data_IF_214291224520
#
_entry.id   IF_214291224520
#
_cell.length_a   1.000
_cell.length_b   1.000
_cell.length_c   1.000
_cell.angle_alpha   90.00
_cell.angle_beta   90.00
_cell.angle_gamma   90.00
#
_symmetry.space_group_name_H-M   'P 1'
#
loop_
_entity.id
_entity.type
_entity.pdbx_description
1 polymer ?
#
# COMPACT_ATOMS: atom_id res chain seq x y z
N UNK A 1 -26.24 0.54 36.48
CA UNK A 1 -25.88 1.47 35.73
C UNK A 1 -25.20 2.33 37.12
N UNK A 2 -24.11 2.68 37.30
CA UNK A 2 -23.85 3.39 38.51
C UNK A 2 -22.50 4.92 38.19
N UNK A 3 -21.90 6.04 38.64
CA UNK A 3 -20.83 6.50 38.66
C UNK A 3 -20.06 5.88 39.80
N UNK A 4 -18.87 5.38 38.69
CA UNK A 4 -17.81 4.75 39.79
C UNK A 4 -17.05 5.73 41.14
N UNK A 5 -16.61 5.18 42.08
CA UNK A 5 -15.91 5.63 42.75
C UNK A 5 -14.48 6.96 41.96
N UNK A 6 -14.25 6.68 40.79
CA UNK A 6 -13.15 7.63 40.26
C UNK A 6 -14.27 8.47 38.70
N UNK A 7 -15.50 8.70 39.29
CA UNK A 7 -16.55 9.40 38.11
C UNK A 7 -16.35 9.08 37.03
N UNK A 8 -16.21 7.89 36.63
CA UNK A 8 -16.53 7.38 35.12
C UNK A 8 -18.02 6.71 34.95
N UNK A 9 -18.66 6.90 33.94
CA UNK A 9 -19.94 6.03 33.93
C UNK A 9 -19.69 4.59 33.07
N UNK A 10 -20.16 3.75 33.53
CA UNK A 10 -19.94 2.17 33.56
C UNK A 10 -21.04 1.04 33.53
N UNK A 11 -21.26 0.39 32.59
CA UNK A 11 -21.52 -0.74 32.76
C UNK A 11 -21.00 -2.10 33.65
N UNK A 12 -21.56 -2.51 34.56
CA UNK A 12 -20.75 -3.98 35.04
C UNK A 12 -21.46 -5.04 35.07
N UNK A 13 -20.63 -6.14 34.65
CA UNK A 13 -21.12 -7.39 35.60
C UNK A 13 -21.02 -7.84 36.45
N UNK A 14 -22.14 -7.69 37.34
CA UNK A 14 -21.25 -8.17 38.69
C UNK A 14 -21.18 -9.63 39.09
N UNK A 15 -21.19 -10.69 38.56
CA UNK A 15 -21.09 -12.04 38.15
C UNK A 15 -19.10 -12.41 38.13
N UNK A 16 -18.73 -11.68 37.52
CA UNK A 16 -17.17 -11.41 37.15
C UNK A 16 -16.89 -10.53 37.78
N UNK A 17 -17.58 -9.19 38.09
CA UNK A 17 -17.11 -7.89 38.82
C UNK A 17 -16.41 -7.28 37.71
N UNK A 18 -16.36 -7.25 35.94
CA UNK A 18 -15.76 -6.62 34.99
C UNK A 18 -17.02 -5.40 34.76
N UNK A 19 -16.37 -4.12 34.27
CA UNK A 19 -17.09 -3.33 33.62
C UNK A 19 -16.77 -4.09 32.18
N UNK A 20 -18.38 -3.77 31.59
CA UNK A 20 -18.32 -3.69 29.87
C UNK A 20 -18.09 -2.76 29.46
N UNK A 21 -18.92 -2.03 29.64
CA UNK A 21 -18.86 -0.60 29.03
C UNK A 21 -18.14 0.35 30.07
N UNK A 22 -16.97 1.24 29.60
CA UNK A 22 -17.04 2.72 30.47
C UNK A 22 -16.57 3.85 29.62
N UNK A 23 -17.15 4.99 29.47
CA UNK A 23 -17.09 5.83 29.04
C UNK A 23 -16.09 7.08 30.38
N UNK A 24 -14.95 7.39 30.46
CA UNK A 24 -14.40 8.23 31.45
C UNK A 24 -14.97 9.24 31.55
N UNK A 25 -14.64 9.90 32.87
CA UNK A 25 -15.36 10.92 33.32
C UNK A 25 -15.15 12.41 32.60
N UNK A 26 -14.46 12.28 31.01
CA UNK A 26 -13.89 13.70 30.97
C UNK A 26 -14.30 13.26 28.77
N UNK A 27 -14.80 12.21 28.92
CA UNK A 27 -15.40 11.96 27.26
C UNK A 27 -15.64 12.67 26.77
N UNK A 28 -15.26 13.31 25.60
CA UNK A 28 -15.56 14.66 24.55
C UNK A 28 -17.42 14.18 24.68
N UNK A 29 -18.37 15.13 23.90
CA UNK A 29 -19.30 15.20 23.30
C UNK A 29 -19.16 14.19 21.91
N UNK A 30 -19.92 13.39 21.83
CA UNK A 30 -20.27 12.68 20.59
C UNK A 30 -18.87 11.72 20.75
N UNK A 31 -18.24 11.76 21.88
CA UNK A 31 -16.95 9.99 22.36
C UNK A 31 -17.60 8.91 21.26
N UNK A 32 -19.13 8.46 21.67
CA UNK A 32 -19.55 7.25 20.84
C UNK A 32 -20.89 7.89 20.79
N UNK A 33 -21.35 7.85 19.47
CA UNK A 33 -22.95 8.20 18.75
C UNK A 33 -23.71 6.80 18.17
N UNK A 34 -25.07 6.89 18.56
CA UNK A 34 -25.58 5.94 17.82
C UNK A 34 -26.70 6.87 17.22
N UNK A 35 -26.65 7.01 16.06
CA UNK A 35 -27.47 7.95 14.99
C UNK A 35 -29.10 7.53 14.33
N UNK A 36 -29.01 8.39 13.26
CA UNK A 36 -30.86 7.37 12.92
C UNK A 36 -30.16 6.39 11.99
N UNK A 37 -30.58 5.46 11.93
CA UNK A 37 -30.84 4.34 11.39
C UNK A 37 -29.80 3.76 11.33
N UNK A 38 -29.74 3.63 12.78
CA UNK A 38 -28.61 2.11 12.91
C UNK A 38 -27.18 2.96 13.08
N UNK A 39 -26.49 4.09 12.84
CA UNK A 39 -25.25 4.40 12.38
C UNK A 39 -24.39 4.23 13.81
N UNK A 40 -23.03 4.61 13.71
CA UNK A 40 -22.18 4.40 14.93
C UNK A 40 -21.23 5.35 14.38
N UNK A 41 -21.16 6.40 15.19
CA UNK A 41 -20.48 8.00 15.13
C UNK A 41 -19.41 7.36 16.24
N UNK A 42 -17.95 7.93 15.90
CA UNK A 42 -16.92 8.48 17.07
C UNK A 42 -16.37 9.29 16.72
N UNK A 43 -16.59 10.11 18.16
CA UNK A 43 -16.21 11.60 18.18
C UNK A 43 -16.72 12.47 17.16
N UNK A 44 -17.89 11.77 16.54
CA UNK A 44 -19.15 13.32 15.52
C UNK A 44 -20.25 12.75 15.66
N UNK A 45 -21.19 13.32 15.12
CA UNK A 45 -22.01 13.02 14.57
C UNK A 45 -22.46 11.95 13.38
N UNK A 46 -22.66 10.53 13.29
CA UNK A 46 -22.30 9.90 12.05
C UNK A 46 -23.04 9.75 10.77
N UNK A 47 -22.22 10.23 9.81
CA UNK A 47 -22.80 10.95 8.00
C UNK A 47 -22.76 9.02 7.46
N UNK A 48 -21.94 8.27 7.91
CA UNK A 48 -21.87 7.23 7.50
C UNK A 48 -22.06 5.95 8.44
N UNK A 49 -22.05 4.19 7.81
CA UNK A 49 -22.79 3.47 9.02
C UNK A 49 -21.96 3.43 9.74
N UNK A 50 -20.27 3.28 9.92
CA UNK A 50 -18.85 3.72 11.00
C UNK A 50 -18.56 4.79 10.79
N UNK A 51 -18.48 6.37 10.93
CA UNK A 51 -17.94 6.97 11.22
C UNK A 51 -17.15 7.22 12.47
N UNK A 52 -15.47 7.41 11.95
CA UNK A 52 -14.83 7.91 12.77
C UNK A 52 -14.18 9.32 12.49
N UNK A 53 -14.30 9.96 13.06
CA UNK A 53 -14.11 11.47 13.71
C UNK A 53 -12.99 11.90 14.31
N UNK A 54 -11.57 12.53 13.74
CA UNK A 54 -11.00 13.04 15.07
C UNK A 54 -10.95 15.06 14.24
N UNK A 55 -10.54 15.61 15.50
CA UNK A 55 -10.20 17.24 15.68
C UNK A 55 -8.94 17.25 15.30
N UNK A 56 -8.23 15.94 15.32
CA UNK A 56 -6.85 16.34 15.27
C UNK A 56 -6.36 15.98 13.79
N UNK A 57 -4.87 15.99 13.41
CA UNK A 57 -4.34 15.38 12.14
C UNK A 57 -4.60 14.24 11.58
N UNK A 58 -5.28 13.40 11.95
CA UNK A 58 -5.91 11.96 11.58
C UNK A 58 -6.57 11.29 12.07
N UNK A 59 -7.38 10.16 11.37
CA UNK A 59 -8.13 9.40 11.88
C UNK A 59 -7.56 8.16 11.91
N UNK A 60 -8.35 7.17 12.50
CA UNK A 60 -7.04 6.04 12.79
C UNK A 60 -8.35 4.95 13.56
N UNK A 61 -8.39 3.71 12.97
CA UNK A 61 -8.31 2.54 13.21
C UNK A 61 -7.15 1.55 13.60
N UNK A 62 -7.31 1.08 15.36
CA UNK A 62 -5.49 0.31 15.79
C UNK A 62 -6.58 -1.09 15.44
N UNK A 63 -5.37 -1.82 15.15
CA UNK A 63 -5.17 -3.49 15.68
C UNK A 63 -4.29 -3.43 16.02
N UNK A 64 -4.12 -3.62 17.34
CA UNK A 64 -3.29 -4.61 18.73
C UNK A 64 -2.97 -6.03 19.39
N UNK A 65 -2.18 -6.72 19.07
CA UNK A 65 -2.41 -7.59 20.05
C UNK A 65 -0.47 -7.47 20.73
N UNK A 66 -1.08 -7.97 21.63
CA UNK A 66 0.02 -7.99 22.75
C UNK A 66 0.91 -9.00 22.55
N UNK A 67 2.21 -9.13 23.19
CA UNK A 67 2.96 -9.94 23.25
C UNK A 67 2.42 -11.10 24.26
N UNK A 68 2.41 -12.01 23.82
CA UNK A 68 2.25 -13.62 24.22
C UNK A 68 1.89 -15.04 23.27
N UNK A 69 2.26 -15.67 24.28
CA UNK A 69 2.62 -17.51 23.39
C UNK A 69 3.49 -17.69 22.99
N UNK A 70 4.68 -16.89 22.75
CA UNK A 70 5.75 -16.84 21.99
C UNK A 70 5.85 -15.99 20.70
N UNK A 71 4.73 -15.02 20.85
CA UNK A 71 4.55 -14.10 19.76
C UNK A 71 5.25 -12.63 20.04
N UNK A 72 5.75 -12.11 19.15
CA UNK A 72 5.89 -10.53 19.88
C UNK A 72 5.07 -9.54 19.60
N UNK A 73 4.91 -8.81 20.64
CA UNK A 73 3.82 -7.54 20.24
C UNK A 73 3.73 -6.52 18.93
N UNK A 74 2.05 -6.73 17.89
CA UNK A 74 2.10 -6.27 16.88
C UNK A 74 1.30 -5.65 16.76
N UNK A 75 1.38 -4.39 16.53
CA UNK A 75 0.52 -3.28 15.72
C UNK A 75 0.48 -2.55 14.92
N UNK A 76 -0.90 -2.53 14.13
CA UNK A 76 -1.23 -1.70 12.68
C UNK A 76 -2.24 -0.95 12.67
N UNK A 77 -1.94 -0.04 11.93
CA UNK A 77 -3.14 1.04 12.13
C UNK A 77 -3.11 1.29 10.07
N UNK A 78 -4.68 1.32 10.24
CA UNK A 78 -5.56 1.77 9.44
C UNK A 78 -5.80 3.50 9.28
N UNK A 79 -5.06 4.56 8.49
CA UNK A 79 -5.40 6.05 9.01
C UNK A 79 -5.34 6.76 7.83
N UNK A 80 -6.61 7.84 8.13
CA UNK A 80 -6.96 8.53 7.08
C UNK A 80 -6.14 10.79 7.71
N UNK A 81 -5.77 10.78 6.46
CA UNK A 81 -5.29 12.08 6.99
C UNK A 81 -4.80 13.01 5.37
N UNK A 82 -5.07 14.51 5.55
CA UNK A 82 -5.02 15.19 4.79
C UNK A 82 -3.59 15.10 3.62
N UNK A 83 -2.82 14.21 4.10
CA UNK A 83 -1.39 14.05 2.88
C UNK A 83 -1.98 12.17 2.09
N UNK A 84 -3.16 11.73 2.66
CA UNK A 84 -3.85 10.38 1.95
C UNK A 84 -4.06 9.44 2.81
N UNK A 85 -4.04 8.01 2.90
CA UNK A 85 -4.61 6.65 3.47
C UNK A 85 -3.52 6.40 3.79
N UNK A 86 -3.36 5.50 4.90
CA UNK A 86 -2.45 4.28 4.58
C UNK A 86 -2.70 3.48 5.90
N UNK A 87 -1.86 1.98 5.63
CA UNK A 87 -1.59 0.88 6.32
C UNK A 87 -0.31 1.34 7.08
N UNK A 88 -0.31 1.00 8.46
CA UNK A 88 0.85 1.43 8.88
C UNK A 88 1.07 0.46 9.88
N UNK A 89 2.46 -0.20 9.66
CA UNK A 89 3.11 -0.89 11.18
C UNK A 89 3.48 -0.03 12.16
N UNK A 90 3.29 -0.05 13.18
CA UNK A 90 3.26 0.89 14.37
C UNK A 90 4.21 0.36 14.96
N UNK A 91 4.16 -0.90 15.63
CA UNK A 91 5.65 -2.14 15.99
C UNK A 91 6.91 -1.23 15.48
N UNK A 92 6.69 -1.40 14.31
CA UNK A 92 8.05 -0.85 13.66
C UNK A 92 8.41 0.52 12.90
N UNK A 93 8.33 1.30 14.28
CA UNK A 93 8.46 2.19 13.78
C UNK A 93 7.61 3.21 12.46
N UNK A 94 6.55 2.69 12.49
CA UNK A 94 5.85 3.86 12.11
C UNK A 94 5.67 3.67 10.47
N UNK A 95 6.31 2.16 10.34
CA UNK A 95 6.78 2.28 8.82
C UNK A 95 4.98 2.07 7.92
N UNK A 96 5.02 2.84 6.90
CA UNK A 96 3.65 2.57 5.61
C UNK A 96 3.88 1.90 4.83
N UNK A 97 3.72 0.74 5.03
CA UNK A 97 3.88 -0.20 3.64
C UNK A 97 3.11 0.13 2.33
N UNK A 98 2.07 0.56 2.89
CA UNK A 98 0.87 1.20 1.61
C UNK A 98 0.58 2.28 1.89
N UNK A 99 0.63 3.54 1.04
CA UNK A 99 0.16 4.82 0.80
C UNK A 99 -0.28 4.99 0.24
N UNK A 100 -1.75 5.45 -0.38
CA UNK A 100 -2.36 6.39 -1.18
C UNK A 100 -2.23 7.60 -0.77
N UNK A 101 -1.62 8.65 -1.82
CA UNK A 101 -1.33 9.95 -1.77
C UNK A 101 -2.86 10.97 -2.09
N UNK A 102 -3.37 11.71 -1.61
CA UNK A 102 -4.15 12.64 -1.61
C UNK A 102 -4.22 13.15 -3.42
N UNK A 103 -5.34 12.59 -3.65
CA UNK A 103 -5.69 13.30 -5.14
C UNK A 103 -5.17 11.90 -5.93
N UNK A 104 -4.77 10.99 -5.76
CA UNK A 104 -4.35 9.69 -6.47
C UNK A 104 -5.26 9.66 -7.49
N UNK A 105 -4.92 9.60 -8.85
CA UNK A 105 -6.35 9.13 -9.67
C UNK A 105 -6.58 7.75 -9.78
N UNK A 106 -7.95 7.82 -10.22
CA UNK A 106 -8.60 6.28 -10.55
C UNK A 106 -8.00 5.32 -11.53
N UNK A 107 -7.59 3.59 -10.93
CA UNK A 107 -7.34 2.93 -11.06
C UNK A 107 -5.66 2.96 -11.69
N UNK A 108 -4.97 3.88 -10.42
CA UNK A 108 -3.39 4.15 -10.50
C UNK A 108 -2.91 2.54 -10.11
N UNK A 109 -3.44 1.75 -8.88
CA UNK A 109 -3.16 0.57 -8.72
C UNK A 109 -4.91 -0.40 -8.56
N UNK A 110 -4.86 -1.02 -9.38
CA UNK A 110 -6.16 -1.96 -9.24
C UNK A 110 -5.50 -3.62 -9.77
N UNK A 111 -7.03 -4.19 -8.31
CA UNK A 111 -6.73 -5.69 -8.62
C UNK A 111 -8.00 -5.92 -9.50
N UNK A 112 -8.08 -6.53 -10.45
CA UNK A 112 -9.11 -6.80 -11.82
C UNK A 112 -10.39 -7.99 -10.79
N UNK A 113 -11.24 -8.48 -11.08
CA UNK A 113 -12.38 -9.56 -10.34
C UNK A 113 -12.12 -10.72 -11.40
N UNK A 114 -11.36 -10.51 -12.02
CA UNK A 114 -10.20 -11.39 -12.63
C UNK A 114 -8.87 -12.08 -12.38
N UNK A 115 -8.55 -11.67 -11.13
CA UNK A 115 -7.51 -11.71 -10.46
C UNK A 115 -6.04 -10.93 -11.10
N UNK A 116 -6.25 -10.02 -12.39
CA UNK A 116 -5.07 -9.63 -12.48
C UNK A 116 -4.61 -7.75 -12.09
N UNK A 117 -3.56 -7.69 -11.92
CA UNK A 117 -3.11 -6.09 -11.48
C UNK A 117 -2.94 -5.12 -12.96
N UNK A 118 -4.11 -4.11 -12.87
CA UNK A 118 -3.67 -3.26 -13.72
C UNK A 118 -3.00 -2.01 -12.96
N UNK A 119 -2.09 -1.42 -13.73
CA UNK A 119 -1.07 0.11 -13.56
C UNK A 119 -1.42 0.97 -13.96
N UNK A 120 -2.58 2.23 -14.02
CA UNK A 120 -3.18 3.34 -14.95
C UNK A 120 -4.29 2.70 -15.63
N UNK A 121 -4.65 1.37 -15.38
CA UNK A 121 -6.07 0.43 -16.32
C UNK A 121 -6.69 0.16 -15.67
N UNK A 122 -8.07 0.26 -15.36
CA UNK A 122 -9.36 -0.33 -15.20
C UNK A 122 -9.34 -1.67 -15.93
N UNK A 123 -8.85 -1.83 -17.11
CA UNK A 123 -9.31 -3.27 -17.54
C UNK A 123 -7.65 -3.89 -18.37
N UNK A 124 -7.49 -4.58 -17.10
CA UNK A 124 -5.72 -5.18 -17.85
C UNK A 124 -6.36 -6.11 -18.93
N UNK A 125 -5.09 -6.00 -19.54
CA UNK A 125 -5.25 -6.90 -21.13
C UNK A 125 -5.49 -8.44 -20.71
N UNK A 126 -6.45 -9.51 -21.04
CA UNK A 126 -6.63 -10.61 -21.02
C UNK A 126 -5.99 -11.52 -21.08
N UNK A 127 -4.43 -11.32 -21.77
CA UNK A 127 -3.28 -12.34 -21.36
C UNK A 127 -2.13 -12.00 -20.63
N UNK A 128 -2.41 -10.69 -19.83
CA UNK A 128 -1.78 -10.91 -18.97
C UNK A 128 -2.11 -10.77 -17.36
N UNK A 129 -1.47 -11.13 -16.01
CA UNK A 129 -1.50 -10.29 -14.92
C UNK A 129 -1.16 -9.63 -14.22
N UNK A 130 -0.40 -8.68 -15.18
CA UNK A 130 0.36 -7.69 -14.79
C UNK A 130 0.54 -6.50 -15.94
N UNK A 131 -0.84 -5.49 -16.13
CA UNK A 131 -1.01 -4.52 -17.23
C UNK A 131 -0.36 -3.32 -16.89
N UNK A 132 0.44 -2.62 -17.14
CA UNK A 132 1.20 -1.21 -17.08
C UNK A 132 1.08 -0.62 -18.20
N UNK A 133 0.24 1.03 -17.96
CA UNK A 133 -0.03 1.82 -19.00
C UNK A 133 0.18 3.07 -18.19
N UNK A 134 1.20 3.55 -19.41
CA UNK A 134 1.66 5.25 -18.70
C UNK A 134 1.83 5.72 -20.34
N UNK A 135 1.33 7.36 -19.91
CA UNK A 135 1.65 8.17 -20.87
C UNK A 135 3.07 9.14 -20.65
N UNK A 136 3.47 8.70 -19.53
CA UNK A 136 4.97 9.56 -19.52
C UNK A 136 6.10 8.28 -19.93
N UNK A 137 7.51 9.58 -20.13
CA UNK A 137 8.51 8.87 -21.01
C UNK A 137 8.75 7.88 -20.53
N UNK A 138 9.13 6.86 -19.17
CA UNK A 138 9.37 5.40 -18.70
C UNK A 138 7.83 5.21 -17.94
N UNK A 139 7.65 3.66 -18.80
CA UNK A 139 6.38 3.00 -18.59
C UNK A 139 6.78 1.84 -17.45
N UNK A 140 8.15 1.25 -17.57
CA UNK A 140 8.41 0.76 -16.18
C UNK A 140 10.03 1.03 -16.23
N UNK A 141 10.21 1.34 -14.56
CA UNK A 141 11.62 1.66 -14.87
C UNK A 141 12.18 1.02 -13.51
N UNK A 142 13.16 0.03 -14.01
CA UNK A 142 13.72 -0.58 -12.66
C UNK A 142 15.19 0.43 -11.80
N UNK A 143 14.99 1.36 -11.19
CA UNK A 143 15.89 1.60 -10.62
C UNK A 143 16.18 1.26 -9.21
N UNK A 144 17.63 1.26 -8.78
CA UNK A 144 18.63 1.10 -7.77
C UNK A 144 19.36 2.42 -7.70
N UNK A 145 19.27 2.55 -6.12
CA UNK A 145 19.83 4.11 -5.92
C UNK A 145 21.23 3.48 -5.31
N UNK A 146 21.63 2.40 -5.25
CA UNK A 146 23.21 1.95 -4.81
C UNK A 146 24.19 1.85 -6.73
N UNK A 147 25.24 1.33 -6.46
CA UNK A 147 26.35 1.17 -6.95
C UNK A 147 26.27 0.03 -8.19
N UNK A 148 25.61 -1.09 -7.45
CA UNK A 148 24.98 -2.68 -8.36
C UNK A 148 24.43 -2.35 -10.17
N UNK A 149 24.62 -3.44 -10.52
CA UNK A 149 23.49 -3.48 -11.61
C UNK A 149 22.22 -3.82 -11.22
N UNK A 150 21.23 -3.09 -12.43
CA UNK A 150 19.89 -3.33 -12.83
C UNK A 150 19.77 -4.65 -13.59
N UNK A 151 19.01 -5.79 -13.02
CA UNK A 151 18.65 -6.69 -13.49
C UNK A 151 16.99 -7.22 -13.35
N UNK A 152 16.38 -7.26 -14.72
CA UNK A 152 15.37 -8.05 -14.96
C UNK A 152 15.36 -9.24 -15.17
N UNK A 153 15.42 -10.41 -13.88
CA UNK A 153 15.02 -11.44 -13.98
C UNK A 153 14.14 -12.37 -14.37
N UNK A 154 14.08 -12.85 -15.42
CA UNK A 154 13.23 -14.16 -16.15
C UNK A 154 13.07 -15.57 -16.09
N UNK A 155 13.09 -16.47 -14.83
CA UNK A 155 12.92 -17.64 -14.56
C UNK A 155 11.90 -17.89 -15.87
N UNK A 156 11.63 -18.84 -16.51
CA UNK A 156 11.01 -19.46 -17.31
C UNK A 156 11.08 -20.71 -17.54
N UNK A 157 10.52 -22.29 -16.59
CA UNK A 157 10.89 -23.33 -16.88
C UNK A 157 10.10 -24.34 -17.95
N UNK A 158 9.50 -23.77 -18.75
CA UNK A 158 9.29 -24.17 -20.23
C UNK A 158 8.91 -23.50 -21.76
N UNK A 159 9.38 -22.46 -21.27
CA UNK A 159 8.94 -21.34 -22.13
C UNK A 159 10.46 -20.51 -22.93
N UNK A 160 9.53 -19.53 -23.67
CA UNK A 160 10.80 -18.33 -24.38
C UNK A 160 10.42 -17.28 -23.51
N UNK A 161 11.55 -16.50 -23.02
CA UNK A 161 11.43 -15.00 -23.05
C UNK A 161 11.80 -13.98 -24.25
N UNK A 162 10.56 -13.70 -24.53
CA UNK A 162 10.39 -12.64 -25.97
C UNK A 162 10.63 -11.05 -25.29
N UNK A 163 11.55 -10.23 -25.57
CA UNK A 163 11.91 -8.92 -25.32
C UNK A 163 11.88 -8.75 -26.81
N UNK A 164 11.26 -7.91 -27.14
CA UNK A 164 11.00 -6.45 -28.23
C UNK A 164 10.67 -5.00 -28.23
N UNK A 165 10.75 -4.18 -28.99
CA UNK A 165 10.48 -3.11 -29.03
C UNK A 165 9.54 -2.65 -30.08
N UNK A 166 8.36 -1.98 -30.15
CA UNK A 166 7.16 -2.02 -30.81
C UNK A 166 6.88 -0.10 -30.79
N UNK A 167 7.04 0.29 -31.75
CA UNK A 167 6.43 1.92 -31.56
C UNK A 167 5.96 2.23 -33.05
N UNK A 168 5.37 3.54 -33.12
CA UNK A 168 4.66 4.16 -33.93
C UNK A 168 5.28 5.06 -34.32
N UNK A 169 6.71 5.13 -35.43
CA UNK A 169 7.29 5.66 -35.70
C UNK A 169 8.50 6.23 -35.47
N UNK A 170 8.97 6.43 -34.14
CA UNK A 170 10.16 6.48 -33.82
C UNK A 170 11.14 5.58 -33.73
N UNK A 171 12.85 6.12 -34.00
CA UNK A 171 13.91 5.19 -33.02
C UNK A 171 13.90 4.54 -32.05
N UNK A 172 13.31 2.75 -32.60
CA UNK A 172 13.33 1.82 -31.73
C UNK A 172 14.77 1.14 -31.54
N UNK A 173 15.39 1.22 -30.14
CA UNK A 173 16.36 0.39 -29.75
C UNK A 173 16.41 -0.73 -28.92
N UNK A 174 16.96 -1.78 -28.77
CA UNK A 174 17.10 -2.70 -27.65
C UNK A 174 18.72 -2.84 -27.77
N UNK A 175 19.34 -2.27 -26.90
CA UNK A 175 20.74 -2.15 -26.73
C UNK A 175 21.29 -3.15 -25.16
N UNK A 176 21.50 -4.38 -26.20
CA UNK A 176 22.29 -5.35 -25.57
C UNK A 176 23.45 -5.51 -25.78
N UNK A 177 24.15 -4.53 -24.00
CA UNK A 177 25.22 -4.52 -23.95
C UNK A 177 25.80 -5.81 -23.48
N UNK A 178 26.66 -6.53 -24.25
CA UNK A 178 27.64 -7.71 -24.13
C UNK A 178 28.57 -7.26 -23.16
N UNK A 179 29.17 -7.49 -22.33
CA UNK A 179 30.71 -7.16 -21.84
C UNK A 179 31.66 -7.44 -22.46
N UNK A 180 32.14 -6.84 -23.86
CA UNK A 180 33.20 -6.72 -24.69
C UNK A 180 34.11 -6.89 -23.87
N UNK A 181 35.11 -8.15 -23.38
CA UNK A 181 36.47 -7.06 -22.69
C UNK A 181 37.18 -7.23 -23.44
N UNK A 182 38.39 -5.80 -23.75
CA UNK A 182 38.72 -4.99 -24.65
C UNK A 182 39.30 -5.82 -25.69
N UNK A 183 39.90 -6.85 -25.76
CA UNK A 183 40.31 -7.97 -26.85
C UNK A 183 39.11 -8.10 -27.54
N UNK A 184 37.82 -7.75 -27.86
CA UNK A 184 36.83 -8.34 -28.28
C UNK A 184 36.51 -7.42 -30.00
N UNK A 185 36.73 -5.85 -29.13
CA UNK A 185 36.48 -4.67 -29.77
C UNK A 185 37.89 -4.38 -30.47
N UNK A 186 39.03 -4.95 -30.41
CA UNK A 186 39.93 -4.79 -31.08
C UNK A 186 40.11 -5.72 -32.42
N UNK A 187 39.89 -6.94 -32.14
CA UNK A 187 39.34 -8.35 -33.32
C UNK A 187 38.14 -7.66 -33.98
N UNK A 188 37.06 -6.90 -33.67
CA UNK A 188 36.47 -6.56 -34.74
C UNK A 188 36.88 -5.26 -35.25
N UNK A 189 37.49 -4.21 -34.65
CA UNK A 189 38.16 -3.43 -35.63
C UNK A 189 39.54 -3.58 -36.83
N UNK A 190 39.84 -5.05 -36.31
CA UNK A 190 41.02 -5.10 -37.14
C UNK A 190 40.36 -6.07 -38.31
N UNK A 191 39.45 -6.73 -38.19
CA UNK A 191 38.66 -7.06 -39.34
C UNK A 191 37.73 -6.32 -39.79
N UNK A 192 37.28 -5.15 -39.81
CA UNK A 192 36.64 -4.28 -40.81
C UNK A 192 37.24 -3.90 -41.22
N UNK A 193 38.87 -3.37 -40.97
CA UNK A 193 39.81 -2.19 -41.45
C UNK A 193 40.49 -3.31 -42.50
N UNK A 194 40.20 -4.96 -42.69
CA UNK A 194 41.17 -5.72 -43.64
C UNK A 194 40.08 -6.14 -44.86
N UNK A 195 39.17 -4.81 -45.25
CA UNK A 195 38.33 -4.71 -46.27
C UNK A 195 38.49 -3.45 -46.88
#
# INVERSE_FOLDING_TARGET
MFVDGSGDFSLRDFSTNNSVFIADKNASFASLVLGIGGKVGIGNSPSAELHVHAEGFKSELRLETPAGAGAAAQAWSTIGRASGFTITDVTNSNHEPFFVATGSTTNTLRLSSSGRIGLGTSAPDLNSTLDIRSNLANGLLAKRPDAGAHFLCVENTGGIFRAGVQGNGDAQGMVIHTAAGAADQADRRAKSLAQ
#
